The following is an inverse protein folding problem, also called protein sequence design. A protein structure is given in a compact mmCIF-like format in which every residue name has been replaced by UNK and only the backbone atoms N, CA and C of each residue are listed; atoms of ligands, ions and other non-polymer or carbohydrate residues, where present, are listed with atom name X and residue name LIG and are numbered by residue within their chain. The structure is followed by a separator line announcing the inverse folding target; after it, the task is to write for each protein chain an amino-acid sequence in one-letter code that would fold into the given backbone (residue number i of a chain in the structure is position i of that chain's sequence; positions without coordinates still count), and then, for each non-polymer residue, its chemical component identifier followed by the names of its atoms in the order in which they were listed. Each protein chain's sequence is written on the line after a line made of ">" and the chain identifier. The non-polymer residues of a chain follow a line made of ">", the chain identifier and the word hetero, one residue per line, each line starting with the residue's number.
data_IF_338599342882
#
_entry.id   IF_338599342882
#
_cell.length_a   1.000
_cell.length_b   1.000
_cell.length_c   1.000
_cell.angle_alpha   90.00
_cell.angle_beta   90.00
_cell.angle_gamma   90.00
#
_symmetry.space_group_name_H-M   'P 1'
#
loop_
_entity.id
_entity.type
_entity.pdbx_description
1 polymer ?
#
# COMPACT_ATOMS: atom_id res chain seq x y z
N UNK A 1 2.05 -4.63 -4.94
CA UNK A 1 0.52 -4.74 -4.62
C UNK A 1 0.30 -3.21 -5.85
N UNK A 2 -1.37 -3.34 -5.94
CA UNK A 2 -2.11 -1.89 -7.01
C UNK A 2 -2.84 -1.60 -6.03
N UNK A 3 -3.34 -0.58 -5.51
CA UNK A 3 -4.64 0.57 -5.52
C UNK A 3 -4.82 1.19 -6.37
N UNK A 4 -6.51 1.00 -6.67
CA UNK A 4 -7.06 1.52 -7.67
C UNK A 4 -8.09 2.22 -6.80
N UNK A 5 -8.82 3.87 -6.79
CA UNK A 5 -9.77 4.07 -6.25
C UNK A 5 -11.13 4.29 -7.58
N UNK A 6 -11.92 4.57 -7.28
CA UNK A 6 -12.89 5.15 -8.22
C UNK A 6 -13.66 6.30 -7.89
N UNK A 7 -13.04 7.21 -8.87
CA UNK A 7 -13.46 8.89 -8.54
C UNK A 7 -14.48 8.89 -10.11
N UNK A 8 -15.82 9.21 -9.29
CA UNK A 8 -17.15 9.38 -10.63
C UNK A 8 -16.82 7.94 -11.65
N UNK A 9 -16.76 8.38 -12.47
CA UNK A 9 -16.58 7.52 -13.78
C UNK A 9 -14.98 6.76 -14.13
N UNK A 10 -13.90 7.71 -13.59
CA UNK A 10 -12.75 7.29 -13.83
C UNK A 10 -11.82 6.21 -12.98
N UNK A 11 -11.34 5.14 -12.73
CA UNK A 11 -10.36 4.85 -12.17
C UNK A 11 -9.27 5.01 -12.04
N UNK A 12 -8.77 5.56 -11.21
CA UNK A 12 -7.54 6.48 -10.60
C UNK A 12 -6.28 5.12 -9.87
N UNK A 13 -5.18 5.26 -10.24
CA UNK A 13 -4.40 4.11 -9.55
C UNK A 13 -3.52 4.98 -9.02
N UNK A 14 -3.20 4.67 -7.79
CA UNK A 14 -2.25 5.25 -6.72
C UNK A 14 -1.15 4.41 -6.68
N UNK A 15 -1.39 3.57 -6.08
CA UNK A 15 -0.47 2.33 -5.95
C UNK A 15 -0.07 1.44 -7.35
N UNK A 16 0.97 1.89 -7.83
CA UNK A 16 1.78 1.05 -9.14
C UNK A 16 2.26 -0.19 -9.54
N UNK A 17 2.35 -1.25 -8.44
CA UNK A 17 2.93 -2.40 -8.22
C UNK A 17 4.24 -1.97 -7.49
N UNK A 18 3.81 -1.57 -6.22
CA UNK A 18 4.66 -1.29 -5.37
C UNK A 18 4.81 -2.99 -4.88
N UNK A 19 6.25 -2.49 -4.64
CA UNK A 19 6.92 -4.18 -3.95
C UNK A 19 8.01 -3.86 -3.06
N UNK A 20 8.07 -4.04 -1.79
CA UNK A 20 9.08 -4.24 -0.81
C UNK A 20 9.40 -5.36 0.36
N UNK A 21 10.10 -5.15 0.91
CA UNK A 21 10.10 -6.01 2.25
C UNK A 21 10.61 -5.06 3.32
N UNK A 22 10.64 -5.59 4.65
CA UNK A 22 10.95 -4.75 5.57
C UNK A 22 11.46 -6.00 6.66
N UNK A 23 12.55 -6.25 6.87
CA UNK A 23 12.93 -7.15 7.92
C UNK A 23 13.41 -6.74 8.95
N UNK A 24 13.18 -7.91 9.92
CA UNK A 24 12.83 -7.94 11.48
C UNK A 24 14.30 -6.94 12.16
N UNK A 25 14.18 -5.63 13.14
CA UNK A 25 15.12 -4.51 12.82
C UNK A 25 15.43 -3.69 11.92
N UNK A 26 14.95 -3.77 10.86
CA UNK A 26 15.00 -2.15 10.27
C UNK A 26 14.01 -1.31 10.60
N UNK A 27 14.92 -0.14 10.67
CA UNK A 27 13.82 1.51 11.01
C UNK A 27 14.06 1.30 9.08
N UNK A 28 12.41 1.94 9.28
CA UNK A 28 12.30 2.55 7.31
C UNK A 28 11.43 3.69 7.82
N UNK A 29 11.62 4.70 6.62
CA UNK A 29 11.02 5.58 6.58
C UNK A 29 10.27 5.81 4.86
N UNK A 30 9.20 6.48 4.89
CA UNK A 30 8.52 6.51 3.78
C UNK A 30 8.46 7.99 3.55
N UNK A 31 8.93 8.58 2.74
CA UNK A 31 9.39 9.86 2.31
C UNK A 31 9.05 10.34 0.65
N UNK A 32 8.40 11.36 0.36
CA UNK A 32 8.27 11.87 -1.04
C UNK A 32 7.13 12.86 -0.78
N UNK A 33 6.38 13.88 -2.21
CA UNK A 33 5.59 14.63 -2.28
C UNK A 33 4.29 14.64 -1.89
N UNK A 34 3.63 15.49 -1.81
CA UNK A 34 1.70 15.58 -0.91
C UNK A 34 1.26 15.09 -2.32
N UNK A 35 0.48 14.40 -1.77
CA UNK A 35 -0.49 12.98 -2.81
C UNK A 35 0.51 12.05 -3.87
N UNK A 36 1.36 11.51 -3.47
CA UNK A 36 2.10 10.93 -3.89
C UNK A 36 1.65 8.92 -3.69
N UNK A 37 0.89 9.02 -2.35
CA UNK A 37 0.12 7.70 -2.24
C UNK A 37 0.83 6.98 -0.75
N UNK A 38 1.67 8.20 -0.14
CA UNK A 38 1.95 7.57 1.88
C UNK A 38 0.60 7.43 2.48
N UNK A 39 -0.30 7.91 2.55
CA UNK A 39 -1.46 8.12 2.89
C UNK A 39 -2.03 6.31 2.57
N UNK A 40 -2.18 6.21 1.59
CA UNK A 40 -3.05 5.04 0.69
C UNK A 40 -2.30 4.25 1.35
N UNK A 41 -0.74 4.03 1.35
CA UNK A 41 0.08 3.03 1.76
C UNK A 41 0.40 2.44 3.05
N UNK A 42 0.10 3.51 3.98
CA UNK A 42 -0.26 3.60 5.68
C UNK A 42 -1.66 3.05 5.98
N UNK A 43 -2.88 3.12 5.00
CA UNK A 43 -3.90 2.86 5.18
C UNK A 43 -4.29 1.03 4.86
N UNK A 44 -3.24 0.72 3.83
CA UNK A 44 -3.05 -0.82 3.84
C UNK A 44 -2.57 -1.73 4.84
N UNK A 45 -1.39 -1.23 4.93
CA UNK A 45 -0.40 -1.48 6.05
C UNK A 45 -0.80 -1.85 7.77
N UNK A 46 -2.33 -0.53 7.84
CA UNK A 46 -2.30 -0.45 9.20
C UNK A 46 -3.99 -1.57 9.04
N UNK A 47 -4.03 -2.42 7.65
CA UNK A 47 -5.05 -3.19 7.40
C UNK A 47 -6.32 -2.57 7.03
N UNK A 48 -6.40 -0.98 7.37
CA UNK A 48 -8.14 -0.63 7.03
C UNK A 48 -8.08 -0.62 5.99
N UNK A 49 -7.87 -0.76 4.57
CA UNK A 49 -8.12 -0.88 3.20
C UNK A 49 -7.61 -2.19 3.10
N UNK A 50 -7.95 -3.03 1.87
CA UNK A 50 -7.44 -4.34 1.08
C UNK A 50 -7.04 -3.05 -0.36
N UNK A 51 -5.73 -3.72 -0.58
CA UNK A 51 -4.83 -3.47 -2.10
C UNK A 51 -5.93 -3.93 -3.30
N UNK A 52 -6.18 -3.52 -4.29
CA UNK A 52 -7.04 -3.86 -5.41
C UNK A 52 -6.15 -5.37 -6.09
N UNK A 53 -4.75 -5.55 -6.15
CA UNK A 53 -4.59 -6.86 -6.64
C UNK A 53 -3.10 -6.81 -5.90
N UNK A 54 -2.77 -8.03 -5.98
CA UNK A 54 -1.22 -8.51 -4.83
C UNK A 54 -1.68 -8.20 -3.24
N UNK A 55 -0.77 -8.85 -2.75
CA UNK A 55 -0.55 -9.11 -0.94
C UNK A 55 -0.32 -8.32 0.03
N UNK A 56 -0.80 -8.48 1.53
CA UNK A 56 0.73 -7.61 2.19
C UNK A 56 0.87 -9.45 3.29
N UNK A 57 1.89 -9.09 3.64
CA UNK A 57 2.59 -10.60 4.39
C UNK A 57 2.79 -9.92 5.77
N UNK A 58 2.34 -10.09 6.98
CA UNK A 58 3.13 -10.06 7.83
C UNK A 58 3.17 -11.38 8.93
N UNK A 59 4.93 -11.37 9.28
CA UNK A 59 5.35 -13.04 9.67
C UNK A 59 4.79 -13.86 8.88
N UNK A 60 4.65 -13.89 7.49
CA UNK A 60 4.27 -15.06 6.48
C UNK A 60 2.89 -15.18 6.75
N UNK A 61 2.25 -14.25 7.21
CA UNK A 61 0.15 -14.48 7.38
C UNK A 61 0.20 -13.37 6.78
N UNK A 62 -0.92 -13.62 5.60
CA UNK A 62 -1.45 -12.70 4.90
C UNK A 62 -2.77 -12.13 5.81
N UNK A 63 -2.16 -10.46 5.53
CA UNK A 63 -3.40 -9.45 6.37
C UNK A 63 -4.45 -9.22 5.85
N UNK A 64 -5.14 -9.71 4.60
CA UNK A 64 -6.67 -9.54 4.38
C UNK A 64 -7.40 -11.11 4.04
#
# INVERSE_FOLDING_TARGET
>A
MIKDYQVGRKQIRILKGLNFEVKPGEFVMISGPSGCGKSTLMNILNGWEEPTAGFVEIDGVDLF
#
